data_IF_441539867279
#
_entry.id   IF_441539867279
#
_cell.length_a   1.000
_cell.length_b   1.000
_cell.length_c   1.000
_cell.angle_alpha   90.00
_cell.angle_beta   90.00
_cell.angle_gamma   90.00
#
_symmetry.space_group_name_H-M   'P 1'
#
loop_
_entity.id
_entity.type
_entity.pdbx_description
1 polymer ?
#
# COMPACT_ATOMS: atom_id res chain seq x y z
N UNK A 1 17.05 42.68 -23.49
CA UNK A 1 17.73 41.66 -24.31
C UNK A 1 18.76 40.63 -23.25
N UNK A 2 19.50 41.46 -22.18
CA UNK A 2 20.80 40.62 -21.16
C UNK A 2 19.66 39.94 -20.49
N UNK A 3 18.55 39.84 -20.10
CA UNK A 3 18.11 38.74 -19.08
C UNK A 3 17.87 37.46 -20.09
N UNK A 4 16.94 37.80 -21.21
CA UNK A 4 17.00 36.18 -21.78
C UNK A 4 18.33 35.53 -21.62
N UNK A 5 19.22 36.02 -22.65
CA UNK A 5 20.45 35.61 -22.78
C UNK A 5 21.48 34.96 -21.36
N UNK A 6 21.25 35.30 -20.14
CA UNK A 6 21.80 35.08 -18.70
C UNK A 6 20.92 34.19 -17.80
N UNK A 7 19.35 34.19 -18.25
CA UNK A 7 18.88 32.99 -17.48
C UNK A 7 18.56 31.79 -18.29
N UNK A 8 18.12 30.92 -17.75
CA UNK A 8 18.11 29.24 -17.80
C UNK A 8 16.84 28.37 -17.67
N UNK A 9 15.79 29.94 -17.40
CA UNK A 9 14.03 29.62 -17.30
C UNK A 9 13.56 30.53 -17.24
N UNK A 10 12.27 30.81 -17.87
CA UNK A 10 11.46 31.84 -17.87
C UNK A 10 11.19 32.47 -16.24
N UNK A 11 11.44 31.59 -15.66
CA UNK A 11 11.43 32.14 -13.66
C UNK A 11 12.43 32.64 -13.69
N UNK A 12 13.77 32.24 -14.36
CA UNK A 12 14.97 33.03 -13.91
C UNK A 12 15.33 34.41 -15.11
N UNK A 13 14.52 34.50 -15.58
CA UNK A 13 14.04 35.92 -16.49
C UNK A 13 13.01 36.96 -16.16
N UNK A 14 11.82 36.14 -15.39
CA UNK A 14 11.47 37.41 -14.01
C UNK A 14 12.07 37.74 -13.35
N UNK A 15 13.30 36.76 -12.24
CA UNK A 15 13.65 37.25 -11.42
C UNK A 15 14.41 38.42 -11.60
N UNK A 16 15.35 38.07 -12.90
CA UNK A 16 16.39 39.23 -13.20
C UNK A 16 15.13 40.28 -13.90
N UNK A 17 14.30 40.33 -14.15
CA UNK A 17 13.50 41.31 -14.66
C UNK A 17 12.98 42.10 -13.08
N UNK A 18 13.29 41.65 -11.58
CA UNK A 18 12.54 41.95 -10.63
C UNK A 18 10.80 41.62 -10.37
N UNK A 19 10.86 40.82 -11.22
CA UNK A 19 9.31 40.26 -11.37
C UNK A 19 9.24 38.64 -10.36
N UNK A 20 7.93 38.84 -9.80
CA UNK A 20 7.79 37.58 -9.48
C UNK A 20 7.88 36.33 -10.05
N UNK A 21 8.30 35.16 -9.92
CA UNK A 21 9.11 33.93 -10.51
C UNK A 21 7.93 33.50 -10.43
N UNK A 22 6.78 33.48 -9.40
CA UNK A 22 5.81 32.58 -9.50
C UNK A 22 4.64 33.00 -10.56
N UNK A 23 4.57 34.03 -11.01
CA UNK A 23 3.27 34.57 -11.77
C UNK A 23 3.03 33.48 -13.04
N UNK A 24 2.12 32.94 -13.54
CA UNK A 24 2.14 32.10 -14.79
C UNK A 24 1.91 33.56 -15.95
N UNK A 25 0.81 34.35 -15.31
CA UNK A 25 0.79 35.67 -16.66
C UNK A 25 1.94 36.12 -16.73
N UNK A 26 2.50 36.27 -15.52
CA UNK A 26 4.05 37.63 -16.34
C UNK A 26 5.07 36.39 -17.03
N UNK A 27 5.27 34.95 -16.85
CA UNK A 27 5.83 34.45 -17.55
C UNK A 27 5.07 34.42 -18.96
N UNK A 28 4.23 33.91 -19.60
CA UNK A 28 3.23 34.25 -20.43
C UNK A 28 3.63 35.70 -21.64
N UNK A 29 3.54 36.66 -20.64
CA UNK A 29 3.66 37.83 -21.27
C UNK A 29 5.18 38.46 -21.46
N UNK A 30 6.27 38.05 -20.69
CA UNK A 30 7.38 37.82 -21.22
C UNK A 30 8.01 37.37 -21.97
N UNK A 31 7.35 35.75 -22.37
CA UNK A 31 7.96 34.75 -23.49
C UNK A 31 6.98 35.29 -24.70
N UNK A 32 5.83 36.27 -24.58
CA UNK A 32 4.98 36.81 -26.05
C UNK A 32 6.12 37.77 -26.46
N UNK A 33 6.35 38.52 -25.16
CA UNK A 33 7.37 39.75 -25.71
C UNK A 33 8.95 39.57 -26.22
N UNK A 34 9.10 38.04 -25.93
CA UNK A 34 10.68 37.98 -26.36
C UNK A 34 10.08 37.03 -27.87
N UNK A 35 9.11 36.63 -28.00
CA UNK A 35 8.50 36.25 -29.26
C UNK A 35 8.58 37.48 -30.16
N UNK A 36 7.68 38.44 -30.17
CA UNK A 36 7.37 39.44 -30.70
C UNK A 36 8.85 40.26 -31.38
N UNK A 37 10.04 40.15 -29.96
CA UNK A 37 11.68 40.83 -30.45
C UNK A 37 12.29 39.80 -31.29
N UNK A 38 12.15 38.42 -31.62
CA UNK A 38 12.94 37.60 -32.26
C UNK A 38 13.83 37.07 -31.68
N UNK A 39 13.83 37.43 -30.20
CA UNK A 39 15.04 36.78 -29.22
C UNK A 39 14.67 35.44 -28.75
N UNK A 40 15.84 34.54 -29.33
CA UNK A 40 15.90 33.28 -29.39
C UNK A 40 16.60 32.80 -27.70
N UNK A 41 15.61 31.55 -27.14
CA UNK A 41 15.47 31.30 -25.67
C UNK A 41 15.77 29.78 -25.58
N UNK A 42 16.35 29.18 -26.92
CA UNK A 42 16.33 27.48 -27.35
C UNK A 42 17.14 26.60 -25.94
N UNK A 43 18.26 27.99 -25.42
CA UNK A 43 18.99 27.45 -24.10
C UNK A 43 17.99 27.09 -22.74
N UNK A 44 16.92 27.63 -22.96
CA UNK A 44 16.17 27.10 -21.64
C UNK A 44 15.99 25.76 -21.17
N UNK A 45 16.16 25.09 -20.24
CA UNK A 45 15.86 23.81 -19.87
C UNK A 45 14.86 23.50 -19.04
N UNK A 46 14.16 22.86 -19.58
CA UNK A 46 12.55 21.90 -18.52
C UNK A 46 11.56 22.58 -19.70
N UNK A 47 11.72 22.54 -20.83
CA UNK A 47 11.12 22.31 -22.24
C UNK A 47 10.42 21.03 -22.49
N UNK A 48 9.12 21.40 -22.67
CA UNK A 48 8.37 20.23 -23.29
C UNK A 48 8.98 19.96 -24.62
N UNK A 49 9.65 19.15 -25.63
CA UNK A 49 10.32 19.35 -26.47
C UNK A 49 8.98 18.37 -27.51
N UNK A 50 8.25 18.68 -27.19
CA UNK A 50 7.68 18.06 -28.29
C UNK A 50 6.52 19.47 -28.29
N UNK A 51 6.06 19.43 -30.01
CA UNK A 51 4.49 20.23 -29.98
C UNK A 51 3.41 19.50 -29.59
N UNK A 52 2.25 20.38 -29.48
CA UNK A 52 0.64 19.77 -29.27
C UNK A 52 0.09 18.73 -30.40
N UNK A 53 0.68 18.86 -31.91
CA UNK A 53 0.19 17.69 -33.01
C UNK A 53 1.22 16.66 -32.80
N UNK A 54 2.51 16.86 -32.55
CA UNK A 54 3.61 15.47 -32.13
C UNK A 54 2.85 14.77 -31.10
N UNK A 55 2.51 15.59 -30.08
CA UNK A 55 1.26 15.01 -29.31
C UNK A 55 0.28 13.94 -29.59
N UNK A 56 -0.35 14.70 -30.52
CA UNK A 56 -1.64 13.69 -31.45
C UNK A 56 -1.77 12.56 -31.86
N UNK A 57 -0.38 12.90 -32.98
CA UNK A 57 0.11 12.08 -33.85
C UNK A 57 0.60 10.74 -33.01
N UNK A 58 1.76 10.82 -32.00
CA UNK A 58 1.99 9.93 -31.21
C UNK A 58 1.06 9.30 -30.92
N UNK A 59 0.11 9.76 -30.26
CA UNK A 59 -1.47 9.14 -29.32
C UNK A 59 -2.35 8.73 -30.44
N UNK A 60 -2.09 8.63 -31.39
CA UNK A 60 -3.47 8.15 -32.75
C UNK A 60 -2.43 6.81 -33.07
N UNK A 61 -0.95 6.85 -32.89
CA UNK A 61 -0.05 6.02 -33.46
C UNK A 61 0.07 4.82 -32.72
N UNK A 62 -0.08 5.34 -31.12
CA UNK A 62 0.95 4.03 -30.38
C UNK A 62 -0.98 3.27 -29.85
N UNK A 63 -0.23 2.06 -29.45
CA UNK A 63 -1.19 0.86 -28.84
C UNK A 63 -0.70 1.41 -27.30
N UNK A 64 -0.14 1.88 -26.46
CA UNK A 64 -0.21 2.04 -25.45
C UNK A 64 0.67 3.48 -25.29
N UNK A 65 0.18 4.01 -23.41
CA UNK A 65 1.56 5.08 -23.16
C UNK A 65 2.61 5.10 -23.03
N UNK A 66 3.36 3.85 -22.90
CA UNK A 66 5.05 3.86 -22.88
C UNK A 66 5.54 4.10 -24.85
N UNK A 67 4.74 3.36 -25.42
CA UNK A 67 4.83 3.64 -27.15
C UNK A 67 4.48 4.68 -27.67
N UNK A 68 3.46 5.78 -26.95
CA UNK A 68 2.92 7.47 -27.21
C UNK A 68 4.59 8.02 -26.66
N UNK A 69 4.85 7.42 -25.52
CA UNK A 69 6.12 8.23 -24.56
C UNK A 69 7.59 8.08 -25.50
N UNK A 70 7.52 6.82 -26.19
CA UNK A 70 8.59 7.04 -26.46
C UNK A 70 8.89 6.91 -28.13
N UNK A 71 7.66 7.57 -28.81
CA UNK A 71 7.60 8.07 -30.08
C UNK A 71 7.65 9.66 -30.01
N UNK A 72 8.21 10.53 -28.77
CA UNK A 72 8.39 11.68 -28.85
C UNK A 72 9.36 11.66 -27.92
N UNK A 73 10.42 12.38 -28.35
CA UNK A 73 11.61 12.66 -27.90
C UNK A 73 12.05 13.30 -27.05
N UNK A 74 12.61 12.18 -25.82
CA UNK A 74 13.07 12.86 -24.99
C UNK A 74 12.23 12.61 -23.37
N UNK A 75 11.15 11.90 -23.96
CA UNK A 75 10.08 11.42 -22.65
C UNK A 75 10.55 10.24 -22.01
N UNK A 76 11.09 10.14 -21.15
CA UNK A 76 11.43 8.84 -19.87
C UNK A 76 9.99 8.77 -19.02
N UNK A 77 10.30 7.40 -18.25
CA UNK A 77 8.80 6.87 -17.90
C UNK A 77 8.58 8.59 -17.25
N UNK A 78 9.01 9.39 -17.09
CA UNK A 78 8.15 10.43 -15.61
C UNK A 78 7.55 11.27 -16.64
N UNK A 79 7.46 10.95 -18.11
CA UNK A 79 6.87 11.94 -19.28
C UNK A 79 5.32 11.30 -19.08
N UNK A 80 5.16 9.84 -18.83
CA UNK A 80 3.62 9.52 -18.86
C UNK A 80 2.22 10.30 -18.34
N UNK A 81 2.46 10.34 -16.66
CA UNK A 81 1.68 11.05 -16.00
C UNK A 81 1.15 12.99 -17.12
N UNK A 82 2.68 13.40 -17.31
CA UNK A 82 2.43 14.69 -17.97
C UNK A 82 1.79 14.66 -19.59
N UNK A 83 2.01 13.57 -20.03
CA UNK A 83 1.47 13.03 -21.55
C UNK A 83 -0.20 13.16 -21.06
N UNK A 84 -0.55 12.21 -20.56
CA UNK A 84 -1.98 11.70 -19.93
C UNK A 84 -2.44 13.40 -19.43
N UNK A 85 -2.07 14.02 -18.75
CA UNK A 85 -2.79 15.34 -18.42
C UNK A 85 -2.47 16.53 -19.52
N UNK A 86 -2.02 16.39 -20.82
CA UNK A 86 -1.94 17.47 -21.60
C UNK A 86 -2.60 16.32 -22.63
N UNK A 87 -2.90 15.54 -23.56
CA UNK A 87 -3.80 14.78 -23.66
C UNK A 87 -5.16 14.89 -23.52
N UNK A 88 -5.79 14.83 -22.18
CA UNK A 88 -7.03 15.60 -21.52
C UNK A 88 -7.00 16.86 -21.86
N UNK A 89 -5.83 17.91 -21.53
CA UNK A 89 -6.55 19.45 -21.61
C UNK A 89 -6.66 19.54 -23.21
N UNK A 90 -6.23 18.55 -24.29
CA UNK A 90 -6.64 19.04 -25.47
C UNK A 90 -8.01 18.28 -26.32
N UNK A 91 -8.16 17.16 -24.85
CA UNK A 91 -9.04 16.80 -25.46
C UNK A 91 -8.76 15.56 -26.54
N UNK A 92 -8.17 15.23 -26.41
CA UNK A 92 -7.02 14.13 -27.78
C UNK A 92 -8.23 12.78 -26.71
N UNK A 93 -8.45 11.85 -27.79
CA UNK A 93 -9.06 10.65 -27.32
C UNK A 93 -7.76 9.63 -27.49
N UNK A 94 -7.77 9.35 -26.01
CA UNK A 94 -6.58 8.58 -25.97
C UNK A 94 -7.08 6.85 -25.08
N UNK A 95 -8.63 6.62 -25.16
CA UNK A 95 -9.18 5.47 -24.44
C UNK A 95 -8.37 3.99 -25.22
N UNK A 96 -7.60 4.07 -26.08
CA UNK A 96 -6.85 2.88 -27.07
C UNK A 96 -5.83 2.69 -26.12
N UNK A 97 -4.91 3.55 -25.60
CA UNK A 97 -4.04 3.23 -24.68
C UNK A 97 -4.12 3.34 -23.44
N UNK A 98 -5.44 3.23 -22.92
CA UNK A 98 -5.35 2.58 -21.83
C UNK A 98 -5.22 1.45 -21.39
N UNK A 99 -4.55 0.63 -20.14
CA UNK A 99 -4.29 -0.70 -20.32
C UNK A 99 -5.94 -1.14 -20.23
N UNK A 100 -5.99 -2.22 -21.19
CA UNK A 100 -7.00 -2.61 -21.34
C UNK A 100 -7.60 -3.41 -20.16
N UNK A 101 -8.34 -2.71 -19.42
CA UNK A 101 -9.17 -2.79 -18.21
C UNK A 101 -8.90 -4.75 -18.11
N UNK A 102 -8.32 -5.05 -17.35
CA UNK A 102 -8.10 -6.74 -17.30
C UNK A 102 -9.63 -6.84 -16.68
N UNK A 103 -9.47 -7.71 -17.69
CA UNK A 103 -11.42 -8.06 -17.77
C UNK A 103 -11.48 -8.41 -16.06
N UNK A 104 -12.44 -7.69 -15.34
CA UNK A 104 -12.86 -7.47 -13.99
C UNK A 104 -13.30 -9.15 -13.92
N UNK A 105 -12.35 -9.84 -13.10
CA UNK A 105 -12.45 -11.06 -12.29
C UNK A 105 -13.25 -10.84 -11.32
N UNK A 106 -14.61 -10.72 -11.35
CA UNK A 106 -15.73 -10.75 -10.62
C UNK A 106 -15.89 -11.79 -10.27
N UNK A 107 -14.81 -12.72 -9.97
CA UNK A 107 -15.30 -13.44 -8.83
C UNK A 107 -15.46 -12.98 -7.25
N UNK A 108 -16.16 -12.56 -6.85
CA UNK A 108 -16.26 -11.82 -5.60
C UNK A 108 -15.70 -13.07 -4.29
N UNK A 109 -14.82 -12.11 -4.27
CA UNK A 109 -13.65 -11.95 -3.26
C UNK A 109 -14.51 -12.47 -1.97
N UNK A 110 -14.52 -14.16 -1.53
CA UNK A 110 -15.70 -13.89 -0.21
C UNK A 110 -14.45 -14.50 0.53
N UNK A 111 -14.79 -14.22 2.25
CA UNK A 111 -13.53 -14.57 3.14
C UNK A 111 -14.09 -16.29 3.18
N UNK A 112 -12.92 -17.02 3.02
CA UNK A 112 -13.47 -18.70 3.63
C UNK A 112 -12.31 -19.31 4.58
N UNK A 113 -13.34 -19.71 5.47
CA UNK A 113 -12.84 -20.19 7.10
C UNK A 113 -11.08 -21.82 6.69
N UNK A 114 -11.50 -21.89 5.97
CA UNK A 114 -10.54 -22.60 5.00
C UNK A 114 -9.27 -22.65 5.19
N UNK A 115 -9.14 -20.96 5.13
CA UNK A 115 -7.63 -20.55 5.09
C UNK A 115 -7.40 -19.77 6.25
N UNK A 116 -7.93 -19.85 7.21
CA UNK A 116 -7.73 -19.41 8.71
C UNK A 116 -6.69 -19.51 9.50
N UNK A 117 -5.89 -20.83 8.74
CA UNK A 117 -4.47 -21.06 9.37
C UNK A 117 -3.64 -19.78 8.75
N UNK A 118 -3.59 -19.53 7.71
CA UNK A 118 -3.03 -18.39 6.78
C UNK A 118 -3.07 -17.23 7.38
N UNK A 119 -4.30 -16.72 7.63
CA UNK A 119 -5.16 -15.54 8.02
C UNK A 119 -4.65 -14.84 9.45
N UNK A 120 -4.54 -15.87 10.26
CA UNK A 120 -4.63 -16.07 11.85
C UNK A 120 -3.84 -14.75 12.31
N UNK A 121 -2.44 -14.83 11.63
CA UNK A 121 -1.85 -13.77 12.79
C UNK A 121 -2.14 -12.11 12.39
N UNK A 122 -3.06 -11.95 10.64
CA UNK A 122 -3.07 -10.61 10.51
C UNK A 122 -4.03 -10.54 11.24
N UNK A 123 -4.95 -11.54 11.42
CA UNK A 123 -6.39 -11.21 12.08
C UNK A 123 -6.13 -10.73 13.90
N UNK A 124 -5.09 -11.82 14.56
CA UNK A 124 -4.70 -11.14 15.59
C UNK A 124 -3.58 -10.22 15.99
N UNK A 125 -3.21 -9.40 14.56
CA UNK A 125 -2.23 -8.20 14.64
C UNK A 125 -3.49 -6.71 14.62
N UNK A 126 -4.45 -7.09 13.66
CA UNK A 126 -5.54 -6.17 13.31
C UNK A 126 -6.37 -6.02 15.05
N UNK A 127 -6.69 -7.12 15.69
CA UNK A 127 -7.25 -7.07 16.80
C UNK A 127 -6.50 -6.04 17.72
N UNK A 128 -4.95 -6.74 17.88
CA UNK A 128 -4.40 -5.91 19.19
C UNK A 128 -3.78 -4.68 18.93
N UNK A 129 -3.88 -4.33 16.97
CA UNK A 129 -3.98 -2.95 16.90
C UNK A 129 -5.02 -1.60 17.32
N UNK A 130 -6.39 -2.58 17.47
CA UNK A 130 -7.47 -1.98 17.56
C UNK A 130 -7.84 -1.62 18.82
N UNK A 131 -6.86 -2.89 19.38
CA UNK A 131 -7.17 -2.89 21.10
C UNK A 131 -5.80 -1.68 21.41
N UNK A 132 -4.89 -0.50 20.55
CA UNK A 132 -4.34 0.15 21.00
C UNK A 132 -2.75 -0.07 21.20
N UNK A 133 -2.59 -1.34 21.00
CA UNK A 133 -1.13 -2.09 21.23
C UNK A 133 -0.45 -1.75 19.85
N UNK A 134 1.09 -1.41 19.84
CA UNK A 134 2.16 -1.48 19.02
C UNK A 134 2.06 -3.03 18.35
N UNK A 135 2.17 -3.38 17.10
CA UNK A 135 2.46 -4.85 17.01
C UNK A 135 3.38 -4.92 16.08
N UNK A 136 4.11 -6.39 16.31
CA UNK A 136 5.86 -5.90 15.66
C UNK A 136 6.10 -7.65 14.75
N UNK A 137 6.10 -8.22 13.85
CA UNK A 137 6.53 -9.40 13.37
C UNK A 137 8.30 -9.58 13.59
N UNK A 138 8.36 -10.97 14.15
CA UNK A 138 9.63 -11.40 13.86
C UNK A 138 10.74 -11.22 12.90
N UNK A 139 11.66 -10.74 12.56
CA UNK A 139 12.41 -10.79 11.16
C UNK A 139 12.72 -12.31 11.30
N UNK A 140 12.98 -13.06 12.20
CA UNK A 140 13.98 -14.76 12.00
C UNK A 140 12.71 -15.56 12.29
N UNK A 141 12.72 -16.51 11.94
CA UNK A 141 11.92 -17.66 12.58
C UNK A 141 12.16 -17.75 14.17
N UNK A 142 10.54 -17.43 14.82
CA UNK A 142 10.44 -17.44 15.88
C UNK A 142 9.63 -18.83 16.37
N UNK A 143 9.56 -18.61 17.68
CA UNK A 143 7.86 -19.76 18.22
C UNK A 143 7.21 -19.01 18.97
N UNK A 144 7.39 -17.66 17.89
CA UNK A 144 5.49 -16.50 18.41
C UNK A 144 5.64 -15.95 17.11
N UNK A 145 4.65 -15.82 17.05
CA UNK A 145 4.33 -15.16 15.47
C UNK A 145 4.49 -13.56 15.55
N UNK A 146 4.14 -13.19 16.82
CA UNK A 146 3.77 -11.26 17.14
C UNK A 146 4.81 -11.17 18.50
N UNK A 147 4.97 -10.14 18.34
CA UNK A 147 5.14 -8.99 19.60
C UNK A 147 4.47 -8.00 19.48
N UNK A 148 3.69 -7.87 20.60
CA UNK A 148 2.79 -6.75 20.94
C UNK A 148 3.48 -5.98 21.96
N UNK A 149 3.38 -4.70 22.04
CA UNK A 149 3.59 -3.52 23.11
C UNK A 149 2.31 -2.69 23.30
N UNK A 150 2.39 -2.40 24.55
CA UNK A 150 1.42 -1.68 25.39
C UNK A 150 1.94 -1.16 26.53
N UNK A 151 1.92 0.12 27.13
CA UNK A 151 1.75 0.74 28.09
C UNK A 151 3.04 0.45 28.48
N UNK A 152 4.44 0.23 27.62
CA UNK A 152 5.82 0.34 27.56
C UNK A 152 5.87 -1.82 28.01
N UNK A 153 5.12 -2.57 28.26
CA UNK A 153 5.46 -3.87 28.63
C UNK A 153 5.16 -4.43 27.11
N UNK A 154 6.17 -5.56 26.65
CA UNK A 154 6.86 -6.00 25.46
C UNK A 154 5.76 -7.54 25.71
N UNK A 155 4.91 -8.37 24.82
CA UNK A 155 4.23 -9.79 25.22
C UNK A 155 4.37 -10.49 23.78
N UNK A 156 5.03 -11.28 23.65
CA UNK A 156 5.50 -12.64 22.68
C UNK A 156 3.80 -13.63 22.33
N UNK A 157 3.20 -13.66 21.60
CA UNK A 157 1.82 -13.82 21.10
C UNK A 157 2.35 -15.20 20.09
N UNK A 158 2.05 -16.17 20.49
CA UNK A 158 1.73 -17.29 19.66
C UNK A 158 0.31 -17.54 19.09
N UNK A 159 -0.02 -17.34 17.65
CA UNK A 159 -1.56 -17.37 17.18
C UNK A 159 -1.42 -19.37 16.85
N UNK A 160 -3.05 -19.27 17.19
CA UNK A 160 -2.96 -20.73 16.62
C UNK A 160 -4.97 -19.96 16.02
N UNK A 161 -5.11 -20.96 15.25
CA UNK A 161 -6.53 -21.27 14.32
C UNK A 161 -6.74 -22.60 15.09
N UNK A 162 -7.94 -22.61 14.57
CA UNK A 162 -8.97 -24.33 14.82
C UNK A 162 -10.07 -23.88 13.89
N UNK A 163 -10.46 -24.87 12.98
CA UNK A 163 -11.55 -25.74 12.30
C UNK A 163 -12.12 -26.90 12.65
N UNK A 164 -11.43 -27.48 13.54
CA UNK A 164 -11.75 -29.09 14.23
C UNK A 164 -12.71 -29.09 15.51
N UNK A 165 -14.11 -29.46 15.18
CA UNK A 165 -14.73 -29.92 16.68
C UNK A 165 -14.65 -31.11 16.69
N UNK A 166 -14.61 -31.23 18.42
CA UNK A 166 -14.78 -32.37 19.18
C UNK A 166 -15.69 -31.93 20.50
N UNK A 167 -16.18 -33.72 20.72
CA UNK A 167 -17.60 -33.36 21.42
C UNK A 167 -18.12 -32.08 22.00
N UNK A 168 -18.42 -31.43 20.58
CA UNK A 168 -19.51 -30.63 20.80
C UNK A 168 -18.89 -29.30 20.81
N UNK A 169 -17.63 -29.21 20.86
CA UNK A 169 -16.98 -27.47 21.31
C UNK A 169 -15.87 -27.54 19.97
N UNK A 170 -15.00 -26.54 19.98
CA UNK A 170 -13.60 -26.07 19.24
C UNK A 170 -12.90 -26.52 19.98
N UNK A 171 -11.80 -27.42 19.08
CA UNK A 171 -10.45 -28.20 19.86
C UNK A 171 -9.34 -27.58 19.46
N UNK A 172 -8.51 -26.34 20.06
CA UNK A 172 -7.37 -25.91 19.80
C UNK A 172 -6.18 -26.92 19.99
N UNK A 173 -5.49 -26.78 18.45
CA UNK A 173 -4.06 -27.77 18.62
C UNK A 173 -2.82 -26.61 19.89
N UNK A 174 -1.98 -26.64 20.96
CA UNK A 174 -1.06 -25.48 21.11
C UNK A 174 0.29 -25.78 21.29
N UNK A 175 0.50 -26.89 20.03
CA UNK A 175 1.81 -27.69 19.81
C UNK A 175 1.92 -27.43 18.71
N UNK A 176 3.30 -27.11 17.96
CA UNK A 176 3.79 -27.32 16.60
C UNK A 176 4.16 -28.56 16.65
N UNK A 177 3.51 -28.96 14.75
CA UNK A 177 3.37 -29.60 14.28
C UNK A 177 4.91 -31.17 13.96
N UNK A 178 5.67 -30.19 13.67
CA UNK A 178 6.79 -30.49 12.37
C UNK A 178 7.60 -31.64 12.98
N UNK A 179 8.23 -31.65 14.32
CA UNK A 179 9.05 -32.87 14.97
C UNK A 179 8.58 -32.94 16.18
N UNK A 180 8.64 -33.92 16.91
CA UNK A 180 7.89 -33.95 18.49
C UNK A 180 6.56 -32.70 18.81
N UNK A 181 5.58 -32.99 19.36
CA UNK A 181 5.37 -32.25 19.87
C UNK A 181 5.57 -32.11 21.15
N UNK A 182 5.73 -30.65 21.01
CA UNK A 182 6.75 -29.71 22.30
C UNK A 182 5.51 -28.54 22.94
N UNK A 183 5.38 -28.31 24.57
CA UNK A 183 4.80 -27.62 24.80
C UNK A 183 5.46 -26.17 24.63
N UNK A 184 4.94 -25.01 24.58
CA UNK A 184 5.93 -24.00 24.47
C UNK A 184 5.97 -23.28 26.16
N UNK A 185 7.42 -22.68 26.07
CA UNK A 185 7.68 -22.40 27.85
C UNK A 185 7.87 -20.58 28.10
N UNK A 186 7.54 -20.37 29.41
CA UNK A 186 7.65 -18.89 29.02
C UNK A 186 8.74 -18.06 28.71
N UNK A 187 9.44 -19.04 28.99
CA UNK A 187 10.54 -17.90 27.83
C UNK A 187 10.66 -18.03 26.42
N UNK A 188 9.72 -18.97 25.55
CA UNK A 188 9.44 -18.62 24.26
C UNK A 188 7.90 -17.32 24.20
N UNK A 189 7.08 -18.14 24.59
CA UNK A 189 6.01 -16.65 24.74
C UNK A 189 5.09 -16.33 26.14
N UNK A 190 4.19 -15.48 25.98
CA UNK A 190 3.85 -14.85 27.07
C UNK A 190 2.15 -15.48 27.12
N UNK A 191 1.32 -15.43 25.62
CA UNK A 191 0.01 -15.89 25.54
C UNK A 191 -0.18 -16.48 24.38
N UNK A 192 -1.42 -17.58 24.01
CA UNK A 192 -1.86 -17.46 23.12
C UNK A 192 -2.93 -16.80 22.52
N UNK A 193 -3.19 -16.36 21.43
CA UNK A 193 -4.10 -15.80 20.79
C UNK A 193 -4.61 -17.19 19.94
N UNK A 194 -5.96 -17.38 20.25
CA UNK A 194 -6.41 -18.49 19.23
C UNK A 194 -7.79 -17.83 18.99
N UNK A 195 -7.62 -18.26 17.45
CA UNK A 195 -9.19 -18.05 16.24
C UNK A 195 -9.70 -19.17 16.18
N UNK A 196 -11.40 -19.51 16.26
CA UNK A 196 -12.22 -20.30 16.16
C UNK A 196 -12.29 -20.56 15.03
N UNK A 197 -13.55 -21.50 14.54
CA UNK A 197 -14.17 -21.71 13.10
C UNK A 197 -14.96 -20.80 13.12
N UNK A 198 -15.94 -20.38 14.09
CA UNK A 198 -16.68 -19.04 14.06
C UNK A 198 -15.96 -17.76 14.35
N UNK A 199 -14.81 -17.27 13.97
CA UNK A 199 -13.81 -16.62 14.14
C UNK A 199 -14.26 -16.10 15.63
N UNK A 200 -14.41 -16.60 16.59
CA UNK A 200 -14.70 -16.02 18.25
C UNK A 200 -12.88 -16.11 18.53
N UNK A 201 -12.54 -15.13 19.29
CA UNK A 201 -11.29 -14.90 19.39
C UNK A 201 -11.03 -14.82 21.02
N UNK A 202 -10.02 -15.67 21.53
CA UNK A 202 -9.62 -15.93 23.04
C UNK A 202 -7.80 -15.52 23.01
N UNK A 203 -7.68 -15.38 23.87
CA UNK A 203 -6.28 -14.38 24.90
C UNK A 203 -6.44 -15.12 25.90
N UNK A 204 -5.00 -16.39 25.99
CA UNK A 204 -4.78 -17.64 26.86
C UNK A 204 -3.51 -17.22 27.50
N UNK A 205 -3.23 -16.59 28.59
CA UNK A 205 -2.34 -16.75 29.09
C UNK A 205 -1.22 -17.98 29.33
N UNK A 206 -0.14 -18.16 29.08
CA UNK A 206 0.60 -19.60 28.44
C UNK A 206 0.42 -20.36 30.15
N UNK A 207 0.11 -19.55 31.41
CA UNK A 207 -0.12 -20.40 32.20
C UNK A 207 -1.29 -21.05 33.12
N UNK A 208 -2.06 -20.14 32.04
CA UNK A 208 -3.36 -20.90 32.57
C UNK A 208 -3.91 -22.52 31.34
N UNK A 209 -2.68 -22.90 30.11
CA UNK A 209 -2.59 -23.99 29.83
C UNK A 209 -2.20 -24.91 30.52
N UNK A 210 -1.21 -24.84 31.55
CA UNK A 210 -0.57 -25.41 31.98
C UNK A 210 -0.14 -26.57 31.06
N UNK A 211 0.57 -26.54 29.86
CA UNK A 211 1.45 -27.56 29.47
C UNK A 211 0.48 -28.20 28.57
N UNK A 212 -0.31 -28.09 28.62
CA UNK A 212 -1.08 -28.84 27.58
C UNK A 212 -1.25 -29.00 26.01
N UNK A 213 -1.15 -29.52 25.26
CA UNK A 213 -1.11 -30.15 23.73
C UNK A 213 -2.07 -29.86 22.64
N UNK A 214 -3.23 -29.47 23.64
CA UNK A 214 -4.67 -29.18 23.02
C UNK A 214 -5.92 -29.35 24.06
N UNK A 215 -6.58 -28.02 23.56
CA UNK A 215 -7.67 -27.52 24.35
C UNK A 215 -9.27 -27.65 24.18
N UNK A 216 -9.75 -27.85 24.77
CA UNK A 216 -11.44 -27.58 24.31
C UNK A 216 -11.28 -25.98 25.03
N UNK A 217 -12.21 -25.40 23.74
CA UNK A 217 -12.61 -23.58 23.77
C UNK A 217 -13.61 -23.49 25.02
N UNK A 218 -14.36 -24.28 25.24
CA UNK A 218 -15.47 -23.84 26.19
C UNK A 218 -14.91 -24.04 27.25
N UNK A 219 -14.12 -25.04 27.81
CA UNK A 219 -13.19 -24.94 29.24
C UNK A 219 -12.49 -23.21 29.55
N UNK A 220 -12.26 -22.56 28.28
CA UNK A 220 -11.24 -21.37 28.05
C UNK A 220 -12.28 -20.19 28.03
N UNK A 221 -13.71 -20.58 27.78
CA UNK A 221 -14.63 -19.17 27.51
C UNK A 221 -14.41 -18.21 28.49
N UNK A 222 -13.70 -18.04 29.45
CA UNK A 222 -13.32 -16.93 30.38
C UNK A 222 -12.55 -15.95 29.70
N UNK A 223 -11.67 -16.55 29.31
CA UNK A 223 -10.60 -15.93 28.27
C UNK A 223 -10.97 -15.45 26.72
N UNK A 224 -12.86 -15.47 26.20
CA UNK A 224 -12.63 -15.22 25.40
C UNK A 224 -12.91 -13.31 25.03
N UNK A 225 -12.69 -12.93 24.01
CA UNK A 225 -12.56 -11.40 24.07
C UNK A 225 -13.33 -10.86 22.57
N UNK A 226 -13.73 -9.66 23.03
CA UNK A 226 -14.58 -8.93 21.66
C UNK A 226 -13.89 -9.66 20.78
N UNK A 227 -14.65 -9.77 19.49
CA UNK A 227 -14.38 -9.87 18.37
C UNK A 227 -13.81 -8.49 17.59
N UNK A 228 -13.51 -8.71 15.94
CA UNK A 228 -13.07 -7.49 15.11
C UNK A 228 -14.41 -6.71 14.93
N UNK A 229 -14.54 -5.50 15.09
CA UNK A 229 -15.98 -5.05 15.04
C UNK A 229 -16.60 -5.07 13.31
N UNK A 230 -17.64 -5.81 13.59
CA UNK A 230 -18.69 -6.17 12.08
C UNK A 230 -19.58 -4.87 12.20
N UNK A 231 -19.28 -4.19 11.00
CA UNK A 231 -19.68 -2.47 10.92
C UNK A 231 -21.06 -2.76 11.45
N UNK A 232 -21.65 -1.97 12.68
CA UNK A 232 -22.50 -1.48 12.72
C UNK A 232 -23.52 -1.01 11.47
N UNK A 233 -24.72 -0.99 10.98
CA UNK A 233 -25.25 -0.17 9.84
C UNK A 233 -25.96 0.81 11.02
#
# INVERSE_FOLDING_TARGET
MSAVASARSWRGVLRQLGLLSTSAGAMRSVRAHADRLGISYEHFTGRRRWVDEELRQSIAEASDWHEAARSLDGAGEAAIAALQGHAARLGVDSGHLAPREAASADAELRPDTSRLDRAGSLLAAAWYTMCGCDVSWPLEPSRYDLVISSGGEMRRVQVKTTTTRAAGTWKAYLSTSRSARRPYSPDEIDEFFVIDGDLAHYVIPLAAVGGLHAIHLSAYARFRVAGLPVGGR
#
